data_IF_689263627511
#
_entry.id   IF_689263627511
#
_cell.length_a   1.000
_cell.length_b   1.000
_cell.length_c   1.000
_cell.angle_alpha   90.00
_cell.angle_beta   90.00
_cell.angle_gamma   90.00
#
_symmetry.space_group_name_H-M   'P 1'
#
loop_
_entity.id
_entity.type
_entity.pdbx_description
1 polymer ?
#
# COMPACT_ATOMS: atom_id res chain seq x y z
N UNK A 1 24.41 -0.03 21.96
CA UNK A 1 22.98 -0.75 22.91
C UNK A 1 21.73 -0.18 22.04
N UNK A 2 21.70 1.84 22.12
CA UNK A 2 20.42 1.94 21.29
C UNK A 2 20.01 2.15 19.68
N UNK A 3 21.64 1.93 18.97
CA UNK A 3 21.28 1.64 17.77
C UNK A 3 21.10 0.16 17.03
N UNK A 4 21.27 -1.01 17.83
CA UNK A 4 20.48 -2.24 17.72
C UNK A 4 19.63 -1.97 18.01
N UNK A 5 18.95 -1.92 19.34
CA UNK A 5 17.66 -1.39 19.43
C UNK A 5 16.64 -0.56 18.46
N UNK A 6 17.02 0.53 18.00
CA UNK A 6 16.85 0.88 17.09
C UNK A 6 16.22 0.06 15.25
N UNK A 7 17.39 -0.65 15.61
CA UNK A 7 17.56 -1.46 13.84
C UNK A 7 16.48 -2.82 14.51
N UNK A 8 16.45 -3.29 15.95
CA UNK A 8 15.66 -4.37 15.51
C UNK A 8 14.13 -4.08 15.49
N UNK A 9 13.65 -2.46 16.12
CA UNK A 9 12.22 -1.99 16.01
C UNK A 9 11.92 -1.63 14.40
N UNK A 10 12.60 -1.27 13.65
CA UNK A 10 12.79 -1.37 12.39
C UNK A 10 12.14 -2.95 11.65
N UNK A 11 12.86 -3.64 11.69
CA UNK A 11 13.00 -5.31 11.11
C UNK A 11 11.59 -5.50 11.79
N UNK A 12 11.40 -5.65 13.18
CA UNK A 12 10.30 -5.88 13.40
C UNK A 12 8.39 -5.45 12.66
N UNK A 13 9.25 -3.71 12.38
CA UNK A 13 7.75 -3.38 11.56
C UNK A 13 7.49 -3.74 10.26
N UNK A 14 9.16 -3.86 9.88
CA UNK A 14 9.17 -4.63 8.23
C UNK A 14 8.30 -5.41 8.21
N UNK A 15 8.90 -6.90 9.17
CA UNK A 15 8.46 -7.77 9.41
C UNK A 15 6.40 -7.96 9.08
N UNK A 16 6.18 -7.28 10.33
CA UNK A 16 4.92 -7.14 10.42
C UNK A 16 3.86 -6.14 9.32
N UNK A 17 4.66 -5.15 8.28
CA UNK A 17 4.02 -4.61 7.49
C UNK A 17 3.97 -5.94 6.05
N UNK A 18 5.08 -6.33 5.55
CA UNK A 18 5.24 -7.30 4.80
C UNK A 18 4.37 -8.41 5.03
N UNK A 19 3.92 -9.14 6.43
CA UNK A 19 3.16 -10.23 6.44
C UNK A 19 1.02 -9.37 6.75
N UNK A 20 1.18 -8.35 6.33
CA UNK A 20 -0.19 -8.15 6.48
C UNK A 20 -0.78 -7.38 5.43
N UNK A 21 0.38 -6.87 4.59
CA UNK A 21 0.21 -6.76 3.16
C UNK A 21 0.11 -8.11 2.36
N UNK A 22 0.69 -8.84 2.30
CA UNK A 22 0.73 -10.22 1.90
C UNK A 22 -0.31 -11.06 2.49
N UNK A 23 -0.84 -10.92 3.41
CA UNK A 23 -2.56 -11.46 3.66
C UNK A 23 -3.57 -10.94 3.26
N UNK A 24 -3.72 -9.69 2.36
CA UNK A 24 -4.65 -9.01 1.47
C UNK A 24 -4.90 -9.64 -0.23
N UNK A 25 -5.78 -10.44 0.22
CA UNK A 25 -6.06 -10.68 -1.65
C UNK A 25 -5.83 -9.48 -2.92
N UNK A 26 -5.08 -9.41 -3.40
CA UNK A 26 -4.99 -8.74 -4.62
C UNK A 26 -3.82 -7.65 -4.28
N UNK A 27 -2.94 -7.72 -2.74
CA UNK A 27 -1.86 -6.91 -2.68
C UNK A 27 -0.39 -7.89 -2.69
N UNK A 28 0.54 -7.34 -3.42
CA UNK A 28 2.58 -8.20 -3.18
C UNK A 28 3.02 -7.30 -2.75
N UNK A 29 3.57 -7.75 -1.26
CA UNK A 29 4.78 -7.00 -0.79
C UNK A 29 5.79 -7.69 -0.71
N UNK A 30 7.16 -7.07 -1.29
CA UNK A 30 8.30 -7.55 -1.13
C UNK A 30 8.77 -7.65 -0.03
N UNK A 31 9.64 -8.49 0.44
CA UNK A 31 10.43 -8.37 2.14
C UNK A 31 11.18 -6.81 1.80
N UNK A 32 10.96 -6.08 3.09
CA UNK A 32 11.57 -4.99 3.37
C UNK A 32 12.85 -5.01 4.29
N UNK A 33 13.93 -5.23 3.31
CA UNK A 33 15.62 -5.88 3.68
C UNK A 33 16.08 -4.54 4.34
N UNK A 34 15.42 -3.02 4.12
CA UNK A 34 16.20 -1.77 4.68
C UNK A 34 15.27 -0.95 4.40
N UNK A 35 15.98 0.72 4.38
CA UNK A 35 15.61 1.69 4.42
C UNK A 35 14.34 1.98 5.36
N UNK A 36 13.04 2.08 4.83
CA UNK A 36 11.96 2.96 5.87
C UNK A 36 11.01 2.79 5.24
N UNK A 37 10.89 1.84 3.44
CA UNK A 37 9.62 2.17 2.89
C UNK A 37 9.53 0.62 2.40
N UNK A 38 8.22 0.90 2.12
CA UNK A 38 7.95 -0.95 1.40
C UNK A 38 6.77 -0.05 0.26
N UNK A 39 7.30 -1.12 -1.09
CA UNK A 39 6.84 -0.62 -2.24
C UNK A 39 5.69 -1.91 -2.72
N UNK A 40 4.42 -1.95 -2.05
CA UNK A 40 3.71 -3.00 -2.40
C UNK A 40 2.71 -2.90 -3.55
N UNK A 41 3.15 -4.00 -4.90
CA UNK A 41 2.58 -4.21 -5.81
C UNK A 41 1.26 -4.37 -4.74
N UNK A 42 0.17 -3.87 -6.31
CA UNK A 42 -1.75 -3.83 -6.05
C UNK A 42 -2.10 -4.25 -6.83
N UNK A 43 -3.00 -5.11 -7.39
CA UNK A 43 -4.38 -5.45 -8.10
C UNK A 43 -5.39 -4.40 -8.01
N UNK A 44 -5.44 -4.21 -9.12
CA UNK A 44 -6.47 -3.07 -9.83
C UNK A 44 -7.64 -3.54 -10.76
N UNK A 45 -9.20 -3.83 -10.30
CA UNK A 45 -9.80 -4.21 -11.66
C UNK A 45 -9.82 -3.82 -12.93
N UNK A 46 -10.41 -4.57 -13.76
CA UNK A 46 -10.36 -3.76 -15.23
C UNK A 46 -11.13 -2.17 -14.91
N UNK A 47 -12.55 -2.82 -14.33
CA UNK A 47 -13.49 -1.72 -14.42
C UNK A 47 -12.66 -0.43 -13.45
N UNK A 48 -11.84 -0.29 -12.70
CA UNK A 48 -11.34 0.73 -11.94
C UNK A 48 -10.72 1.26 -12.75
N UNK A 49 -9.47 0.29 -13.54
CA UNK A 49 -8.56 0.82 -14.42
C UNK A 49 -9.34 1.59 -15.66
N UNK A 50 -10.58 1.47 -16.52
CA UNK A 50 -11.46 1.78 -16.83
C UNK A 50 -11.55 3.30 -16.70
N UNK A 51 -11.94 3.57 -15.26
CA UNK A 51 -12.78 4.68 -14.40
C UNK A 51 -11.43 6.00 -14.64
N UNK A 52 -10.41 5.12 -14.02
CA UNK A 52 -8.98 6.03 -13.98
C UNK A 52 -8.71 6.47 -14.91
N UNK A 53 -8.87 5.81 -16.42
CA UNK A 53 -8.70 6.12 -17.89
C UNK A 53 -9.67 7.22 -18.12
N UNK A 54 -10.76 7.57 -17.72
CA UNK A 54 -12.05 8.06 -18.28
C UNK A 54 -11.43 9.20 -17.51
N UNK A 55 -11.32 9.53 -16.47
CA UNK A 55 -11.10 10.44 -15.35
C UNK A 55 -9.84 11.16 -16.12
N UNK A 56 -9.14 10.61 -16.78
CA UNK A 56 -7.75 10.90 -17.38
C UNK A 56 -6.55 10.94 -16.11
N UNK A 57 -6.24 9.84 -15.70
CA UNK A 57 -5.26 9.66 -14.37
C UNK A 57 -4.68 8.24 -14.22
N UNK A 58 -3.39 8.05 -13.63
CA UNK A 58 -2.87 6.81 -13.47
C UNK A 58 -4.16 6.05 -12.73
N UNK A 59 -4.02 4.75 -12.64
CA UNK A 59 -4.89 3.73 -11.69
C UNK A 59 -4.56 3.63 -10.47
N UNK A 60 -3.33 3.87 -10.45
CA UNK A 60 -2.59 3.99 -8.62
C UNK A 60 -2.95 5.13 -8.06
N UNK A 61 -3.19 6.36 -9.26
CA UNK A 61 -3.83 7.47 -8.67
C UNK A 61 -4.78 7.80 -8.09
N UNK A 62 -5.57 7.06 -8.91
CA UNK A 62 -6.89 7.10 -9.09
C UNK A 62 -7.15 5.83 -7.60
N UNK A 63 -6.84 4.97 -7.22
CA UNK A 63 -6.59 4.00 -5.88
C UNK A 63 -6.10 5.23 -4.95
N UNK A 64 -5.32 5.65 -4.68
CA UNK A 64 -4.47 6.51 -3.76
C UNK A 64 -5.82 7.43 -3.76
N UNK A 65 -6.39 8.21 -4.57
CA UNK A 65 -7.75 9.64 -4.05
C UNK A 65 -8.62 8.58 -3.44
N UNK A 66 -9.30 7.53 -3.82
CA UNK A 66 -9.96 6.85 -2.98
C UNK A 66 -9.49 6.48 -1.71
N UNK A 67 -8.46 5.71 -1.31
CA UNK A 67 -8.01 5.76 -0.19
C UNK A 67 -8.22 6.70 0.71
N UNK A 68 -7.47 7.98 0.29
CA UNK A 68 -7.22 9.28 0.93
C UNK A 68 -8.74 9.19 1.60
N UNK A 69 -10.01 9.83 0.89
CA UNK A 69 -10.49 10.38 0.72
C UNK A 69 -11.75 9.48 1.58
N UNK A 70 -11.80 7.95 1.44
CA UNK A 70 -12.08 6.79 2.82
C UNK A 70 -11.87 7.46 4.14
N UNK A 71 -10.21 6.82 4.11
CA UNK A 71 -9.39 6.43 4.95
C UNK A 71 -9.04 7.79 6.09
N UNK A 72 -8.56 8.70 5.27
CA UNK A 72 -7.59 9.40 5.13
C UNK A 72 -6.31 9.77 5.42
N UNK A 73 -5.56 7.95 4.73
CA UNK A 73 -4.53 7.79 4.89
C UNK A 73 -3.74 8.29 3.61
N UNK A 74 -2.81 8.67 3.62
CA UNK A 74 -1.80 9.50 2.78
C UNK A 74 -0.70 8.25 2.43
N UNK A 75 -0.66 8.29 1.22
CA UNK A 75 0.73 7.15 0.18
C UNK A 75 1.08 7.83 -0.43
N UNK A 76 1.79 7.51 -1.27
CA UNK A 76 2.84 7.98 -2.37
C UNK A 76 2.14 6.53 -3.45
N UNK A 77 2.12 7.38 -4.74
CA UNK A 77 1.55 6.41 -5.51
C UNK A 77 2.33 5.94 -6.58
N UNK A 78 2.56 4.91 -7.33
CA UNK A 78 3.75 3.95 -8.07
C UNK A 78 4.28 4.80 -8.83
N UNK A 79 3.46 5.67 -9.38
CA UNK A 79 3.45 6.10 -10.94
C UNK A 79 4.14 7.51 -10.57
N UNK A 80 4.12 8.10 -9.66
CA UNK A 80 5.67 9.06 -9.27
C UNK A 80 7.25 7.85 -9.27
N UNK A 81 7.05 6.72 -9.33
CA UNK A 81 8.36 6.60 -9.45
C UNK A 81 8.86 5.65 -10.39
N UNK A 82 7.97 6.02 -11.47
CA UNK A 82 8.47 4.44 -13.05
C UNK A 82 8.12 3.53 -12.49
N UNK A 83 7.41 2.51 -12.35
CA UNK A 83 6.81 1.04 -12.43
C UNK A 83 6.64 0.65 -13.95
N UNK A 84 7.00 -1.10 -13.66
CA UNK A 84 6.60 -1.85 -15.12
C UNK A 84 5.27 -1.01 -15.37
N UNK A 85 4.98 -1.40 -16.99
CA UNK A 85 3.68 -1.18 -17.48
C UNK A 85 2.65 -2.70 -17.22
N UNK A 86 1.11 -2.15 -16.88
CA UNK A 86 0.36 -3.15 -16.50
C UNK A 86 0.60 -3.57 -14.99
N UNK A 87 1.33 -2.73 -14.14
CA UNK A 87 1.60 -3.26 -12.68
C UNK A 87 1.68 -1.79 -12.08
N UNK A 88 1.33 -1.36 -10.65
CA UNK A 88 0.54 -0.68 -9.99
C UNK A 88 0.89 -1.00 -8.65
N UNK A 89 1.27 0.41 -7.70
CA UNK A 89 2.39 0.16 -6.93
C UNK A 89 1.79 1.25 -5.58
N UNK A 90 2.21 1.24 -4.54
CA UNK A 90 1.97 2.69 -3.55
C UNK A 90 3.14 2.38 -2.37
N UNK A 91 4.10 3.43 -1.83
CA UNK A 91 5.05 3.70 -1.32
C UNK A 91 4.19 4.03 -0.08
N UNK A 92 4.75 3.12 0.98
CA UNK A 92 4.06 3.60 1.92
C UNK A 92 5.21 3.15 3.17
N UNK A 93 5.59 4.45 4.70
CA UNK A 93 7.10 3.90 5.75
C UNK A 93 5.95 3.14 7.00
N UNK A 94 7.30 2.59 7.21
CA UNK A 94 7.71 1.75 8.43
C UNK A 94 7.91 2.69 9.93
N UNK A 95 7.37 3.86 9.47
CA UNK A 95 8.01 4.93 10.29
C UNK A 95 6.73 5.08 11.85
N UNK A 96 5.89 4.83 11.46
CA UNK A 96 4.43 4.85 12.59
C UNK A 96 5.20 3.84 13.96
N UNK A 97 4.51 4.53 14.88
CA UNK A 97 4.52 3.29 16.04
C UNK A 97 3.78 1.80 15.68
N UNK A 98 4.44 0.72 16.32
CA UNK A 98 3.61 -0.58 15.67
C UNK A 98 2.49 -0.66 16.03
N UNK A 99 1.81 0.69 17.25
CA UNK A 99 0.35 0.01 16.94
C UNK A 99 -0.58 0.88 16.21
N UNK A 100 0.26 2.47 15.68
CA UNK A 100 -0.50 3.40 14.85
C UNK A 100 -0.22 2.67 13.57
N UNK A 101 0.72 1.65 13.17
CA UNK A 101 0.49 0.92 11.56
C UNK A 101 -0.03 -0.38 11.82
N UNK A 102 -0.29 -0.95 12.78
CA UNK A 102 -1.32 -2.21 12.83
C UNK A 102 -2.89 -1.34 12.61
N UNK A 103 -3.25 -0.05 12.87
CA UNK A 103 -4.06 0.19 12.97
C UNK A 103 -4.54 0.79 11.11
N UNK A 104 -2.87 1.31 10.89
CA UNK A 104 -3.07 1.93 9.21
C UNK A 104 -3.03 0.45 8.67
N UNK A 105 -2.51 -0.39 8.82
CA UNK A 105 -2.69 -1.53 7.33
C UNK A 105 -4.05 -1.91 7.87
N UNK A 106 -4.64 -2.55 9.14
CA UNK A 106 -6.29 -2.71 9.11
C UNK A 106 -7.23 -1.77 8.47
N UNK A 107 -6.53 -0.73 8.25
CA UNK A 107 -7.60 0.18 7.41
C UNK A 107 -7.36 -0.07 6.29
N UNK A 108 -5.88 -0.19 5.62
CA UNK A 108 -5.71 0.38 4.23
C UNK A 108 -6.25 -1.69 3.61
N UNK A 109 -6.40 -2.62 4.44
CA UNK A 109 -6.73 -3.66 4.19
C UNK A 109 -8.21 -3.95 4.07
N UNK A 110 -8.90 -3.17 4.43
CA UNK A 110 -10.65 -2.70 4.60
C UNK A 110 -10.62 -2.49 3.46
N UNK A 111 -10.07 -1.21 3.45
CA UNK A 111 -10.05 0.09 2.10
C UNK A 111 -10.26 -1.42 1.05
N UNK A 112 -8.90 -1.95 0.89
CA UNK A 112 -8.72 -2.33 -0.28
C UNK A 112 -9.67 -3.89 -0.26
N UNK A 113 -10.35 -4.67 0.38
CA UNK A 113 -11.62 -5.57 0.32
C UNK A 113 -12.82 -4.72 -0.26
N UNK A 114 -12.67 -3.56 0.35
CA UNK A 114 -14.25 -3.04 -0.41
C UNK A 114 -14.02 -2.57 -2.07
N UNK A 115 -12.47 -2.45 -1.81
CA UNK A 115 -12.56 -1.35 -3.18
C UNK A 115 -12.39 -2.71 -4.46
N UNK A 116 -11.84 -3.75 -3.77
CA UNK A 116 -12.09 -5.09 -4.78
C UNK A 116 -13.73 -5.41 -5.22
N UNK A 117 -14.23 -5.66 -4.63
CA UNK A 117 -15.98 -5.80 -4.22
C UNK A 117 -16.47 -4.92 -4.80
N UNK A 118 -16.50 -3.40 -4.89
CA UNK A 118 -17.18 -2.37 -5.88
C UNK A 118 -16.60 -2.60 -7.32
N UNK A 119 -15.31 -2.69 -7.71
CA UNK A 119 -15.07 -2.88 -8.91
C UNK A 119 -14.49 -4.72 -9.22
N UNK A 120 -15.64 -5.80 -8.70
CA UNK A 120 -15.67 -7.02 -9.11
C UNK A 120 -16.75 -7.48 -10.01
N UNK A 121 -17.64 -6.13 -10.43
CA UNK A 121 -18.75 -6.70 -11.26
C UNK A 121 -18.54 -6.11 -12.90
#
# INVERSE_FOLDING_TARGET
>A
QEKNTVLDALAHKASLTEKILNSVPGIKCNPVQGAMYAFPQIYIPPPAVQEAESLSIAPDIFYFLKLLEETGIFVVPGSGFFQRQGTYHFRMTILPSPDKLKILLQKLKEFHLHFLEAYSQ
#
